data_IF_812470720053
#
_entry.id   IF_812470720053
#
_cell.length_a   1.000
_cell.length_b   1.000
_cell.length_c   1.000
_cell.angle_alpha   90.00
_cell.angle_beta   90.00
_cell.angle_gamma   90.00
#
_symmetry.space_group_name_H-M   'P 1'
#
loop_
_entity.id
_entity.type
_entity.pdbx_description
1 polymer ?
#
# COMPACT_ATOMS: atom_id res chain seq x y z
N UNK A 1 18.77 32.99 -4.92
CA UNK A 1 17.10 32.65 -4.87
C UNK A 1 16.95 32.69 -3.26
N UNK A 2 16.48 33.34 -2.81
CA UNK A 2 15.90 33.09 -1.72
C UNK A 2 14.70 31.88 -1.27
N UNK A 3 14.88 31.41 -0.54
CA UNK A 3 14.13 30.07 -0.15
C UNK A 3 12.77 30.62 0.15
N UNK A 4 12.07 29.59 -0.47
CA UNK A 4 10.30 29.66 0.10
C UNK A 4 10.30 29.19 0.92
N UNK A 5 9.77 29.75 1.99
CA UNK A 5 9.19 29.46 3.14
C UNK A 5 8.22 28.22 3.23
N UNK A 6 7.91 27.14 3.61
CA UNK A 6 7.40 25.90 3.38
C UNK A 6 5.97 26.70 3.89
N UNK A 7 4.44 26.38 2.81
CA UNK A 7 3.37 26.65 3.77
C UNK A 7 3.10 26.98 5.12
N UNK A 8 2.79 27.63 5.77
CA UNK A 8 2.48 27.78 7.24
C UNK A 8 1.62 26.57 7.83
N UNK A 9 1.27 25.91 8.72
CA UNK A 9 0.20 25.21 9.60
C UNK A 9 -1.18 25.75 9.23
N UNK A 10 -1.87 25.21 8.76
CA UNK A 10 -3.38 25.41 9.31
C UNK A 10 -3.88 25.38 10.87
N UNK A 11 -4.18 27.00 10.98
CA UNK A 11 -4.22 27.69 12.44
C UNK A 11 -4.99 26.59 13.58
N UNK A 12 -4.05 26.28 14.35
CA UNK A 12 -5.29 24.94 15.67
C UNK A 12 -4.44 23.81 15.70
N UNK A 13 -2.65 23.65 15.05
CA UNK A 13 -2.02 22.39 14.80
C UNK A 13 -0.83 22.56 15.37
N UNK A 14 -0.46 21.99 16.33
CA UNK A 14 0.64 21.55 16.84
C UNK A 14 1.39 20.44 16.82
N UNK A 15 2.44 20.85 15.62
CA UNK A 15 3.34 19.58 15.03
C UNK A 15 3.68 18.92 16.42
N UNK A 16 4.02 17.63 16.33
CA UNK A 16 4.77 16.90 17.65
C UNK A 16 6.18 16.79 17.40
N UNK A 17 6.28 17.72 19.20
CA UNK A 17 8.05 18.15 18.59
C UNK A 17 8.99 16.82 18.75
N UNK A 18 10.09 17.29 17.55
CA UNK A 18 10.95 16.06 17.44
C UNK A 18 10.97 15.68 18.75
N UNK A 19 11.07 14.07 18.64
CA UNK A 19 11.21 13.22 20.46
C UNK A 19 12.41 12.85 20.00
N UNK A 20 13.54 13.25 21.30
CA UNK A 20 15.27 12.87 21.75
C UNK A 20 14.80 11.26 21.45
N UNK A 21 15.41 10.94 20.23
CA UNK A 21 15.05 9.69 19.42
C UNK A 21 16.23 8.67 20.31
N UNK A 22 15.68 7.79 21.15
CA UNK A 22 16.85 7.01 21.60
C UNK A 22 17.72 6.37 20.87
N UNK A 23 18.79 5.59 20.76
CA UNK A 23 19.68 5.51 19.76
C UNK A 23 18.77 3.65 19.11
N UNK A 24 18.65 4.35 17.80
CA UNK A 24 17.88 2.70 17.92
C UNK A 24 19.12 2.23 16.77
N UNK A 25 18.75 0.80 17.40
CA UNK A 25 19.83 -0.06 16.58
C UNK A 25 19.50 0.06 14.84
N UNK A 26 20.88 -0.11 14.28
CA UNK A 26 20.60 -0.17 12.67
C UNK A 26 20.45 -1.62 12.31
N UNK A 27 19.68 -1.39 10.67
CA UNK A 27 19.65 -2.87 10.30
C UNK A 27 20.83 -3.29 9.89
N UNK A 28 21.07 -4.19 9.69
CA UNK A 28 22.79 -5.17 10.00
C UNK A 28 22.10 -5.41 8.49
N UNK A 29 23.88 -5.55 7.78
CA UNK A 29 23.78 -5.66 6.57
C UNK A 29 24.05 -7.51 6.16
N UNK A 30 23.40 -7.94 5.27
CA UNK A 30 22.92 -9.35 5.47
C UNK A 30 23.00 -10.12 4.14
N UNK A 31 23.95 -11.18 3.51
CA UNK A 31 24.54 -11.29 2.51
C UNK A 31 23.06 -12.07 1.72
N UNK A 32 22.16 -12.72 2.48
CA UNK A 32 20.95 -13.23 2.11
C UNK A 32 19.53 -11.88 1.80
N UNK A 33 19.62 -10.49 2.70
CA UNK A 33 19.11 -9.80 2.65
C UNK A 33 17.67 -9.74 1.77
N UNK A 34 17.74 -10.23 0.30
CA UNK A 34 17.65 -9.98 -0.70
C UNK A 34 16.22 -11.41 -1.31
N UNK A 35 16.32 -12.59 0.07
CA UNK A 35 15.91 -13.73 0.40
C UNK A 35 14.67 -13.58 1.36
N UNK A 36 15.12 -12.66 2.09
CA UNK A 36 14.04 -12.70 3.34
C UNK A 36 12.78 -11.67 3.12
N UNK A 37 11.65 -12.09 4.06
CA UNK A 37 10.48 -11.67 3.87
C UNK A 37 10.57 -10.21 3.59
N UNK A 38 9.79 -9.57 2.54
CA UNK A 38 9.35 -8.81 1.94
C UNK A 38 8.34 -8.02 1.91
N UNK A 39 7.66 -7.12 2.53
CA UNK A 39 6.60 -6.49 2.61
C UNK A 39 6.02 -5.66 1.37
N UNK A 40 6.44 -4.49 1.08
CA UNK A 40 6.59 -3.53 0.41
C UNK A 40 7.17 -3.23 -0.96
N UNK A 41 7.09 -2.96 -2.26
CA UNK A 41 7.78 -2.16 -2.87
C UNK A 41 7.80 -1.01 -3.92
N UNK A 42 8.30 -0.08 -4.04
CA UNK A 42 7.88 1.21 -4.86
C UNK A 42 9.27 1.51 -5.64
N UNK A 43 8.72 2.77 -6.26
CA UNK A 43 10.09 3.27 -7.16
C UNK A 43 10.07 4.18 -7.23
N UNK A 44 11.59 4.88 -6.79
CA UNK A 44 12.57 5.81 -7.41
C UNK A 44 12.72 6.29 -8.84
N UNK A 45 11.68 6.73 -9.37
CA UNK A 45 12.03 6.64 -10.90
C UNK A 45 11.86 5.55 -11.33
N UNK A 46 13.65 5.29 -11.79
CA UNK A 46 13.93 3.61 -12.23
C UNK A 46 14.23 2.73 -11.27
N UNK A 47 14.65 3.14 -10.09
CA UNK A 47 15.07 2.08 -8.79
C UNK A 47 14.04 1.84 -8.10
N UNK A 48 13.97 0.23 -7.67
CA UNK A 48 12.96 -0.42 -7.33
C UNK A 48 13.62 0.01 -5.94
N UNK A 49 12.79 0.05 -4.64
CA UNK A 49 12.97 -0.03 -3.27
C UNK A 49 12.33 -0.82 -2.64
N UNK A 50 12.72 -1.93 -1.92
CA UNK A 50 11.85 -2.80 -1.22
C UNK A 50 12.23 -3.29 0.05
N UNK A 51 11.21 -3.09 0.77
CA UNK A 51 10.71 -2.78 2.39
C UNK A 51 10.95 -4.29 3.01
N UNK A 52 10.84 -4.81 4.13
CA UNK A 52 10.82 -5.96 5.19
C UNK A 52 11.20 -5.96 6.38
N UNK A 53 11.26 -7.43 6.79
CA UNK A 53 11.92 -7.79 7.93
C UNK A 53 13.60 -7.24 8.21
N UNK A 54 13.36 -6.62 10.01
CA UNK A 54 14.88 -6.88 10.42
C UNK A 54 15.33 -5.33 9.85
N UNK A 55 14.07 -4.24 9.43
CA UNK A 55 14.77 -2.68 9.14
C UNK A 55 15.48 -2.90 7.33
N UNK A 56 15.16 -4.36 6.87
CA UNK A 56 16.00 -4.41 5.31
C UNK A 56 14.86 -3.36 4.25
N UNK A 57 15.81 -2.58 4.15
CA UNK A 57 15.78 -1.85 2.84
C UNK A 57 16.84 -2.41 1.25
N UNK A 58 16.01 -2.78 0.63
CA UNK A 58 16.77 -3.02 -0.64
C UNK A 58 16.59 -2.36 -1.53
N UNK A 59 17.48 -1.89 -2.62
CA UNK A 59 17.32 -1.20 -4.09
C UNK A 59 17.58 -1.80 -5.36
N UNK A 60 17.10 -1.79 -5.87
CA UNK A 60 17.59 -2.30 -7.26
C UNK A 60 17.51 -1.53 -8.11
N UNK A 61 18.63 -1.18 -9.28
CA UNK A 61 18.59 -0.52 -10.23
C UNK A 61 18.57 -0.68 -11.70
N UNK A 62 18.67 -2.26 -11.40
CA UNK A 62 18.44 -3.35 -12.99
C UNK A 62 17.01 -3.89 -13.05
N UNK A 63 15.54 -3.25 -12.72
CA UNK A 63 14.46 -3.51 -12.65
C UNK A 63 13.75 -4.85 -12.12
N UNK A 64 15.19 -4.91 -10.99
CA UNK A 64 14.65 -6.30 -9.63
C UNK A 64 15.19 -7.73 -10.28
N UNK A 65 16.46 -7.06 -11.32
CA UNK A 65 17.54 -8.73 -11.47
C UNK A 65 18.23 -8.54 -10.37
N UNK A 66 18.98 -7.93 -10.11
CA UNK A 66 19.98 -7.63 -8.68
C UNK A 66 19.61 -6.97 -7.66
N UNK A 67 19.54 -7.45 -6.35
CA UNK A 67 19.05 -6.74 -5.03
C UNK A 67 20.85 -5.98 -4.39
N UNK A 68 20.90 -4.74 -3.46
CA UNK A 68 21.78 -4.03 -2.78
C UNK A 68 20.83 -4.10 -1.47
N UNK A 69 21.43 -3.97 -0.17
CA UNK A 69 21.15 -3.29 0.79
C UNK A 69 21.16 -1.82 0.70
N UNK A 70 20.14 -1.12 1.09
CA UNK A 70 20.81 0.69 1.21
C UNK A 70 21.55 0.62 2.75
N UNK A 71 22.77 1.38 2.58
CA UNK A 71 23.58 1.85 2.96
C UNK A 71 23.72 1.71 4.81
N UNK A 72 22.64 2.39 4.94
CA UNK A 72 22.18 2.76 6.61
C UNK A 72 20.62 3.12 6.66
N UNK A 73 19.84 2.07 7.02
CA UNK A 73 18.97 2.36 8.34
C UNK A 73 18.64 2.01 9.22
N UNK A 74 18.08 3.29 9.87
CA UNK A 74 18.23 2.99 11.36
C UNK A 74 17.12 2.72 11.84
N UNK A 75 16.76 1.32 11.95
CA UNK A 75 15.73 0.51 12.40
C UNK A 75 16.18 -0.99 12.02
N UNK A 76 15.81 -1.77 13.06
CA UNK A 76 15.57 -3.26 12.47
C UNK A 76 14.08 -3.56 13.01
N UNK A 77 13.13 -2.68 13.12
CA UNK A 77 12.11 -3.15 12.74
C UNK A 77 11.38 -3.30 11.79
N UNK A 78 10.58 -4.62 11.79
CA UNK A 78 9.65 -4.89 10.36
C UNK A 78 9.08 -3.81 9.91
N UNK A 79 9.39 -3.53 8.17
CA UNK A 79 8.99 -2.24 7.27
C UNK A 79 7.73 -3.05 6.72
N UNK A 80 6.59 -1.90 6.92
CA UNK A 80 5.48 -2.54 5.94
C UNK A 80 5.04 -1.64 4.94
N UNK A 81 5.22 -0.98 4.97
CA UNK A 81 5.24 0.44 3.94
C UNK A 81 6.44 1.12 3.44
N UNK A 82 6.02 1.70 1.89
CA UNK A 82 7.80 2.24 1.09
C UNK A 82 6.50 3.22 -0.13
N UNK A 83 7.15 4.56 -0.08
CA UNK A 83 6.55 5.16 -0.79
C UNK A 83 7.60 6.74 -1.15
N UNK A 84 7.61 7.20 -2.48
CA UNK A 84 8.17 7.81 -2.73
C UNK A 84 7.97 9.06 -3.85
N UNK A 85 7.27 10.17 -3.51
CA UNK A 85 7.30 11.87 -3.82
C UNK A 85 7.24 12.01 -4.89
N UNK A 86 9.02 12.25 -4.71
CA UNK A 86 9.50 12.17 -6.17
C UNK A 86 11.11 11.06 -6.76
N UNK A 87 12.31 11.34 -7.47
CA UNK A 87 12.89 10.57 -8.27
C UNK A 87 14.06 10.63 -6.77
N UNK A 88 14.04 11.41 -5.09
CA UNK A 88 14.96 11.52 -4.24
C UNK A 88 14.36 11.18 -2.99
N UNK A 89 13.21 11.69 -3.11
CA UNK A 89 12.50 11.49 -1.46
C UNK A 89 11.46 10.84 -1.18
N UNK A 90 11.85 9.54 -0.19
CA UNK A 90 10.35 8.73 0.11
C UNK A 90 10.17 8.24 1.66
N UNK A 91 9.40 7.92 2.17
CA UNK A 91 8.90 7.64 2.92
C UNK A 91 8.97 6.17 3.46
N UNK A 92 9.40 5.46 4.59
CA UNK A 92 9.18 3.73 4.45
C UNK A 92 8.71 4.07 6.30
N UNK A 93 7.44 2.61 6.77
CA UNK A 93 6.91 2.73 7.72
C UNK A 93 7.08 1.89 8.15
N UNK A 94 6.60 0.92 9.37
CA UNK A 94 6.79 -0.39 9.94
C UNK A 94 5.84 -0.75 11.69
N UNK A 95 6.53 -1.54 12.29
CA UNK A 95 5.99 -2.03 13.42
C UNK A 95 6.48 -0.43 14.20
N UNK A 96 6.04 -0.36 15.94
CA UNK A 96 6.74 0.26 16.75
C UNK A 96 6.84 1.68 16.05
N UNK A 97 5.54 1.86 15.44
CA UNK A 97 5.25 2.72 14.75
C UNK A 97 6.47 3.85 13.92
N UNK A 98 7.29 3.08 13.75
CA UNK A 98 8.43 3.46 12.52
C UNK A 98 8.32 4.50 11.50
N UNK A 99 8.46 5.60 11.10
CA UNK A 99 8.69 6.53 10.30
C UNK A 99 10.04 6.77 9.85
N UNK A 100 10.26 6.14 8.58
CA UNK A 100 11.61 6.90 8.00
C UNK A 100 12.00 7.29 6.89
N UNK A 101 12.97 8.53 6.31
CA UNK A 101 12.89 9.23 5.67
C UNK A 101 14.00 9.20 4.51
N UNK A 102 13.89 9.41 3.41
CA UNK A 102 15.36 9.39 2.85
C UNK A 102 15.51 10.33 1.73
N UNK A 103 16.59 11.51 1.29
CA UNK A 103 16.21 12.32 0.65
C UNK A 103 17.13 11.90 -1.00
N UNK A 104 17.97 10.57 -0.68
CA UNK A 104 18.65 10.01 -1.82
C UNK A 104 18.06 8.68 -2.51
N UNK A 105 16.95 8.77 -3.01
CA UNK A 105 16.31 7.66 -3.75
C UNK A 105 16.27 6.28 -2.47
N UNK A 106 16.46 6.20 -1.16
CA UNK A 106 16.43 5.09 -0.51
C UNK A 106 18.02 4.26 -0.35
N UNK A 107 19.31 5.24 -0.67
CA UNK A 107 20.69 4.99 -0.29
C UNK A 107 20.74 4.97 1.24
N UNK A 108 20.01 6.09 2.09
CA UNK A 108 20.08 6.55 3.36
C UNK A 108 18.96 6.96 4.05
N UNK A 109 18.47 6.32 5.01
CA UNK A 109 17.55 6.72 5.52
C UNK A 109 17.79 7.11 7.07
N UNK A 110 16.77 8.53 7.36
CA UNK A 110 16.76 8.87 8.90
C UNK A 110 15.17 8.71 9.51
N UNK A 111 15.62 8.61 10.55
CA UNK A 111 14.24 7.99 11.63
C UNK A 111 13.45 9.31 11.80
N UNK A 112 12.40 9.28 11.37
CA UNK A 112 11.37 10.60 11.81
C UNK A 112 10.61 11.01 12.58
N UNK A 113 9.96 9.11 13.19
CA UNK A 113 9.29 8.70 14.44
C UNK A 113 9.73 7.44 14.62
N UNK A 114 9.18 7.21 15.95
CA UNK A 114 9.58 6.13 16.90
C UNK A 114 9.15 5.93 17.76
N UNK A 115 8.05 4.59 18.17
CA UNK A 115 7.27 4.75 19.12
C UNK A 115 6.84 3.25 20.05
N UNK A 116 7.97 2.52 20.16
CA UNK A 116 7.56 1.23 20.03
C UNK A 116 6.76 0.48 21.71
N UNK A 117 6.61 1.62 22.64
CA UNK A 117 5.51 1.66 23.69
C UNK A 117 4.74 1.93 23.26
N UNK A 118 3.78 2.15 22.17
CA UNK A 118 2.33 2.72 20.91
C UNK A 118 1.93 1.10 20.89
N UNK A 119 2.86 0.10 20.75
CA UNK A 119 2.35 -1.39 20.15
C UNK A 119 1.43 -0.74 19.13
N UNK A 120 1.35 0.09 18.49
CA UNK A 120 0.84 0.39 16.94
C UNK A 120 1.38 0.05 15.98
N UNK A 121 1.33 -0.63 15.26
CA UNK A 121 2.38 -0.95 13.71
C UNK A 121 1.86 0.10 13.26
N UNK A 122 2.35 1.06 12.27
CA UNK A 122 1.80 1.41 10.67
C UNK A 122 1.75 0.05 9.74
N UNK A 123 0.84 0.05 8.72
CA UNK A 123 0.57 -0.88 7.73
C UNK A 123 1.14 -0.40 6.59
N UNK A 124 0.66 1.17 6.05
CA UNK A 124 1.15 1.69 4.65
C UNK A 124 1.22 2.92 4.74
N UNK A 125 1.78 3.44 3.35
CA UNK A 125 1.89 4.30 3.90
C UNK A 125 1.90 5.49 2.31
N UNK A 126 1.35 6.09 1.67
CA UNK A 126 1.10 6.99 0.76
C UNK A 126 1.81 8.46 -0.05
N UNK A 127 2.89 8.62 -0.50
CA UNK A 127 2.52 9.92 -0.90
C UNK A 127 2.15 9.94 -2.18
N UNK A 128 2.09 11.53 -1.39
CA UNK A 128 1.21 12.36 -2.72
C UNK A 128 1.81 13.46 -3.13
N UNK A 129 1.15 14.86 -3.86
CA UNK A 129 1.44 15.95 -4.43
C UNK A 129 1.39 16.50 -3.08
N UNK A 130 2.61 17.51 -3.43
CA UNK A 130 2.90 19.18 -2.69
C UNK A 130 3.30 18.82 -1.34
N UNK A 131 4.35 17.68 -1.16
CA UNK A 131 4.75 17.09 -0.21
C UNK A 131 3.83 16.21 0.85
N UNK A 132 2.81 16.56 0.75
CA UNK A 132 1.13 15.58 1.34
C UNK A 132 2.27 13.62 1.56
N UNK A 133 2.04 13.68 2.74
CA UNK A 133 2.21 11.96 3.08
C UNK A 133 1.51 11.50 4.34
N UNK A 134 0.69 10.55 3.86
CA UNK A 134 -0.30 9.46 5.12
C UNK A 134 0.42 8.47 4.66
N UNK A 135 0.57 8.15 6.46
CA UNK A 135 0.39 7.02 6.65
C UNK A 135 -0.74 6.38 8.14
N UNK A 136 -1.27 4.91 7.68
CA UNK A 136 -2.24 4.49 8.28
C UNK A 136 -1.71 2.85 9.34
N UNK A 137 -2.00 2.86 9.77
CA UNK A 137 -2.09 1.26 10.64
C UNK A 137 -2.59 0.91 11.52
N UNK A 138 -2.90 0.17 12.59
CA UNK A 138 -2.65 -0.81 13.35
C UNK A 138 -4.71 0.05 14.55
N UNK A 139 -5.41 -0.52 14.37
CA UNK A 139 -6.05 0.06 15.68
C UNK A 139 -6.68 1.81 15.53
N UNK A 140 -6.79 2.30 13.75
CA UNK A 140 -7.13 3.27 13.67
C UNK A 140 -5.58 4.44 13.57
N UNK A 141 -4.54 4.02 13.48
CA UNK A 141 -3.63 5.12 13.50
C UNK A 141 -3.04 5.57 12.49
N UNK A 142 -3.13 7.06 12.34
CA UNK A 142 -3.54 8.14 11.37
C UNK A 142 -2.42 8.78 11.46
N UNK A 143 -1.08 9.13 10.65
CA UNK A 143 -0.41 9.83 10.22
C UNK A 143 -0.75 11.29 8.98
N UNK A 144 -0.41 12.29 9.38
CA UNK A 144 -0.21 13.06 8.35
C UNK A 144 0.56 14.13 8.29
N UNK A 145 1.41 14.07 6.97
CA UNK A 145 2.40 15.32 6.61
C UNK A 145 2.55 15.68 5.65
N UNK A 146 2.67 17.32 5.51
CA UNK A 146 2.53 18.58 4.16
C UNK A 146 3.78 18.69 3.77
N UNK A 147 5.02 18.02 4.55
CA UNK A 147 6.16 18.98 4.14
C UNK A 147 7.22 17.71 4.04
N UNK A 148 6.77 16.11 3.25
CA UNK A 148 7.32 15.08 2.52
C UNK A 148 7.84 13.91 3.48
N UNK A 149 7.46 14.13 5.08
CA UNK A 149 8.04 13.32 5.82
C UNK A 149 8.40 13.99 7.19
N UNK A 150 8.65 15.54 6.89
CA UNK A 150 9.77 15.73 7.90
C UNK A 150 8.90 16.59 9.09
N UNK A 151 7.83 16.45 9.05
CA UNK A 151 7.00 17.04 10.63
C UNK A 151 5.29 15.86 10.42
N UNK A 152 4.91 15.55 11.56
CA UNK A 152 4.08 14.22 10.99
C UNK A 152 2.94 14.98 12.10
N UNK A 153 1.76 14.78 12.15
CA UNK A 153 0.72 15.12 12.92
C UNK A 153 0.04 13.64 13.00
N UNK A 154 0.04 13.00 14.32
CA UNK A 154 -0.66 12.27 15.04
C UNK A 154 -2.53 12.32 15.08
N UNK A 155 -3.31 11.75 14.17
CA UNK A 155 -4.53 11.90 13.99
C UNK A 155 -5.37 10.17 14.34
N UNK A 156 -6.92 10.28 15.17
CA UNK A 156 -7.34 9.54 15.08
C UNK A 156 -8.44 9.11 14.03
N UNK A 157 -8.30 8.13 13.07
CA UNK A 157 -8.90 8.27 11.52
C UNK A 157 -10.34 8.14 12.18
N UNK A 158 -10.99 7.28 13.07
CA UNK A 158 -12.41 7.86 13.49
C UNK A 158 -13.30 9.31 13.53
N UNK A 159 -12.04 10.32 14.14
CA UNK A 159 -12.07 11.60 13.85
C UNK A 159 -12.58 12.36 12.56
N UNK A 160 -11.66 12.09 11.91
CA UNK A 160 -11.48 11.87 10.57
C UNK A 160 -12.87 11.65 9.55
N UNK A 161 -13.68 10.26 9.89
CA UNK A 161 -14.44 9.80 9.81
C UNK A 161 -15.84 10.69 9.79
N UNK A 162 -15.84 11.58 8.83
CA UNK A 162 -17.34 12.72 8.84
C UNK A 162 -18.56 11.59 8.80
N UNK A 163 -19.44 11.68 10.18
CA UNK A 163 -20.91 11.80 9.50
C UNK A 163 -21.56 12.16 9.04
N UNK A 164 -21.77 11.75 7.19
CA UNK A 164 -22.40 12.62 6.32
C UNK A 164 -24.22 11.33 6.68
N UNK A 165 -25.08 11.76 6.34
CA UNK A 165 -26.58 11.12 6.86
C UNK A 165 -26.14 10.27 5.76
N UNK A 166 -26.79 8.95 5.71
CA UNK A 166 -26.55 8.16 4.72
C UNK A 166 -28.12 8.19 4.16
N UNK A 167 -27.97 8.56 2.47
CA UNK A 167 -29.09 8.66 2.10
C UNK A 167 -29.80 7.37 1.67
N UNK A 168 -30.17 6.82 2.50
CA UNK A 168 -30.96 5.38 2.92
C UNK A 168 -30.69 4.18 1.78
N UNK A 169 -29.42 3.71 1.80
CA UNK A 169 -29.22 2.23 1.75
C UNK A 169 -29.75 1.93 3.13
N UNK A 170 -30.23 0.81 3.18
CA UNK A 170 -30.92 0.49 4.27
C UNK A 170 -29.86 -0.25 4.97
N UNK A 171 -29.79 0.43 6.16
CA UNK A 171 -28.73 0.44 7.28
C UNK A 171 -29.28 -0.39 8.13
N UNK A 172 -28.35 -1.84 7.67
CA UNK A 172 -27.90 -2.55 8.92
C UNK A 172 -27.37 -1.74 10.15
N UNK A 173 -28.08 -1.62 11.14
CA UNK A 173 -27.27 -0.91 12.43
C UNK A 173 -25.69 -1.62 13.02
N UNK A 174 -25.02 -0.75 12.85
CA UNK A 174 -23.79 -1.42 13.63
C UNK A 174 -24.70 -2.26 14.61
N UNK A 175 -23.76 -3.40 15.09
CA UNK A 175 -24.00 -3.68 16.39
C UNK A 175 -23.35 -2.81 17.66
N UNK A 176 -24.35 -3.10 18.62
CA UNK A 176 -24.25 -1.81 19.55
C UNK A 176 -22.54 -1.23 20.28
N UNK A 177 -22.21 -2.90 19.95
CA UNK A 177 -20.76 -2.97 20.47
C UNK A 177 -19.49 -2.47 19.53
N UNK A 178 -20.02 -2.07 18.21
CA UNK A 178 -18.82 -1.42 16.91
C UNK A 178 -18.75 0.17 17.33
N UNK A 179 -19.86 0.81 18.16
CA UNK A 179 -18.95 2.07 17.92
C UNK A 179 -17.84 2.25 19.04
N UNK A 180 -17.02 3.15 18.15
CA UNK A 180 -16.06 2.87 19.12
C UNK A 180 -14.76 2.58 18.62
N UNK A 181 -14.89 1.29 17.92
CA UNK A 181 -13.62 0.26 17.54
C UNK A 181 -12.67 1.07 16.61
N UNK A 182 -11.65 0.76 16.81
CA UNK A 182 -10.47 1.40 15.87
C UNK A 182 -9.99 0.37 14.84
N UNK A 183 -10.66 -0.20 13.80
CA UNK A 183 -10.03 -0.87 13.15
C UNK A 183 -8.99 -0.84 12.25
N UNK A 184 -7.68 -1.87 12.42
CA UNK A 184 -7.15 -1.85 11.31
C UNK A 184 -6.84 -1.39 9.97
N UNK A 185 -6.51 -0.24 9.69
CA UNK A 185 -6.35 0.27 8.77
C UNK A 185 -5.28 0.02 7.77
N UNK A 186 -5.66 -1.49 6.90
CA UNK A 186 -4.27 -1.77 6.14
C UNK A 186 -4.11 -1.76 4.66
N UNK A 187 -4.74 -1.06 3.76
CA UNK A 187 -3.80 -0.31 2.87
C UNK A 187 -4.26 1.32 2.84
N UNK A 188 -3.67 1.90 2.55
CA UNK A 188 -4.00 3.34 1.36
C UNK A 188 -3.54 3.51 -0.28
N UNK A 189 -4.38 3.83 -0.69
CA UNK A 189 -4.05 3.98 -2.08
C UNK A 189 -4.54 5.23 -3.21
N UNK A 190 -3.76 6.41 -3.42
CA UNK A 190 -3.97 7.70 -3.71
C UNK A 190 -4.70 7.61 -5.35
N UNK A 191 -6.21 7.86 -5.98
CA UNK A 191 -6.58 7.95 -7.18
C UNK A 191 -6.06 9.19 -7.68
N UNK A 192 -5.92 10.39 -7.09
CA UNK A 192 -5.65 11.69 -7.70
C UNK A 192 -5.01 12.06 -6.20
N UNK A 193 -4.07 13.86 -6.31
CA UNK A 193 -3.87 14.11 -4.98
C UNK A 193 -5.07 14.60 -4.19
N UNK A 194 -6.07 14.23 -4.14
CA UNK A 194 -7.25 14.60 -3.31
C UNK A 194 -7.95 13.55 -2.95
N UNK A 195 -8.21 12.59 -4.00
CA UNK A 195 -8.64 11.01 -3.59
C UNK A 195 -7.79 10.05 -3.40
N UNK A 196 -8.09 9.76 -2.04
CA UNK A 196 -7.62 8.43 -1.66
C UNK A 196 -8.88 7.29 -1.16
N UNK A 197 -8.64 6.06 -0.95
CA UNK A 197 -9.02 5.18 -0.37
C UNK A 197 -8.07 4.21 0.36
N UNK A 198 -9.43 3.93 1.68
CA UNK A 198 -8.62 3.04 2.77
C UNK A 198 -9.13 2.01 2.97
N UNK A 199 -8.59 0.93 2.63
CA UNK A 199 -9.14 -0.52 3.06
C UNK A 199 -9.04 -1.24 4.45
N UNK A 200 -9.98 -1.52 5.06
CA UNK A 200 -9.69 -1.92 6.88
C UNK A 200 -10.46 -3.47 7.11
N UNK A 201 -10.23 -3.75 8.30
CA UNK A 201 -10.68 -4.55 9.00
C UNK A 201 -12.69 -4.61 8.72
N UNK A 202 -12.92 -5.89 9.05
CA UNK A 202 -14.24 -5.88 9.50
C UNK A 202 -15.27 -5.65 7.78
N UNK A 203 -14.55 -5.83 6.91
CA UNK A 203 -14.94 -4.73 5.75
C UNK A 203 -15.42 -3.57 5.14
N UNK A 204 -14.71 -2.48 6.13
CA UNK A 204 -14.56 -1.07 6.13
C UNK A 204 -14.13 -0.55 5.06
N UNK A 205 -14.23 0.18 4.13
CA UNK A 205 -14.21 0.42 2.61
C UNK A 205 -14.17 2.45 3.25
N UNK A 206 -13.20 3.20 3.04
CA UNK A 206 -13.21 4.61 3.32
C UNK A 206 -12.66 5.14 1.79
N UNK A 207 -13.14 6.25 1.63
CA UNK A 207 -12.71 7.57 0.40
C UNK A 207 -12.66 9.11 1.14
N UNK A 208 -11.62 9.88 0.64
CA UNK A 208 -11.24 11.39 0.90
C UNK A 208 -11.81 11.79 -0.32
N UNK A 209 -12.18 13.35 -0.35
CA UNK A 209 -12.39 13.94 -1.61
C UNK A 209 -11.15 15.09 -1.86
N UNK A 210 -10.43 15.09 -0.13
CA UNK A 210 -9.71 16.42 0.32
C UNK A 210 -8.17 16.22 0.77
N UNK A 211 -7.81 15.10 -0.17
CA UNK A 211 -6.57 14.73 0.55
C UNK A 211 -6.33 14.13 1.95
N UNK A 212 -7.17 13.20 2.45
CA UNK A 212 -7.24 12.68 4.03
C UNK A 212 -7.67 13.77 5.18
N UNK A 213 -7.87 15.02 4.63
CA UNK A 213 -8.44 15.82 6.17
C UNK A 213 -10.24 15.23 6.15
N UNK A 214 -11.00 14.79 5.70
CA UNK A 214 -11.58 13.99 6.32
C UNK A 214 -12.16 12.70 5.05
N UNK A 215 -13.10 11.96 5.86
CA UNK A 215 -12.85 10.43 5.19
C UNK A 215 -14.26 10.34 5.68
N UNK A 216 -15.04 9.75 4.68
CA UNK A 216 -16.35 9.10 4.19
C UNK A 216 -16.74 7.45 4.24
N UNK A 217 -17.10 6.58 4.93
CA UNK A 217 -17.64 5.48 4.16
C UNK A 217 -18.05 5.13 3.54
N UNK A 218 -17.49 4.08 2.66
CA UNK A 218 -18.14 3.27 1.71
C UNK A 218 -19.47 2.34 1.81
N UNK A 219 -20.19 2.14 1.00
CA UNK A 219 -21.58 0.73 1.25
C UNK A 219 -20.24 -0.15 1.35
N UNK A 220 -20.23 -1.60 2.05
CA UNK A 220 -19.31 -2.70 2.09
C UNK A 220 -20.38 -3.77 1.33
N UNK A 221 -19.49 -4.11 0.34
CA UNK A 221 -19.98 -5.40 -0.31
C UNK A 221 -19.95 -6.92 0.31
N UNK A 222 -19.37 -7.01 1.77
CA UNK A 222 -18.60 -7.80 2.09
C UNK A 222 -17.89 -8.00 3.56
N UNK A 223 -18.54 -8.73 4.51
CA UNK A 223 -18.19 -8.06 6.05
C UNK A 223 -17.03 -9.03 6.35
N UNK A 224 -15.69 -9.45 5.56
CA UNK A 224 -14.65 -9.48 6.08
C UNK A 224 -13.56 -8.78 5.86
N UNK A 225 -12.39 -8.67 6.46
CA UNK A 225 -11.17 -7.68 6.13
C UNK A 225 -10.65 -7.76 4.55
N UNK A 226 -10.68 -6.13 4.36
CA UNK A 226 -10.29 -5.90 2.97
C UNK A 226 -8.56 -5.58 3.53
N UNK A 227 -7.66 -5.99 2.64
CA UNK A 227 -6.66 -5.98 2.59
C UNK A 227 -5.11 -5.08 1.62
N UNK A 228 -6.26 -4.71 0.60
CA UNK A 228 -6.33 -3.63 -0.37
C UNK A 228 -7.49 -3.03 -1.41
N UNK A 229 -7.58 -1.87 -1.79
CA UNK A 229 -7.67 -1.53 -2.51
C UNK A 229 -7.12 -0.66 -3.89
N UNK A 230 -7.45 -0.56 -4.86
CA UNK A 230 -6.69 -0.02 -6.12
C UNK A 230 -7.51 0.39 -7.18
N UNK A 231 -7.65 2.04 -7.33
CA UNK A 231 -7.65 2.65 -7.79
C UNK A 231 -7.35 2.73 -9.00
N UNK A 232 -8.28 2.28 -10.21
CA UNK A 232 -7.84 1.89 -11.83
C UNK A 232 -7.83 3.19 -12.70
N UNK A 233 -8.23 4.04 -12.20
CA UNK A 233 -8.67 5.25 -13.11
C UNK A 233 -10.17 5.54 -13.19
N UNK A 234 -10.31 6.91 -13.38
CA UNK A 234 -11.68 7.79 -13.17
C UNK A 234 -12.33 7.25 -12.37
N UNK A 235 -13.57 6.77 -12.33
CA UNK A 235 -14.74 5.80 -11.09
C UNK A 235 -14.21 4.37 -11.14
N UNK A 236 -13.44 3.76 -11.55
CA UNK A 236 -13.18 2.09 -11.14
C UNK A 236 -11.91 2.32 -10.20
N UNK A 237 -12.55 0.97 -9.25
CA UNK A 237 -12.01 0.84 -8.28
C UNK A 237 -11.90 -0.55 -7.85
N UNK A 238 -11.08 -1.54 -7.76
CA UNK A 238 -11.05 -2.89 -6.77
C UNK A 238 -10.90 -2.74 -5.34
N UNK A 239 -11.35 -3.27 -4.40
CA UNK A 239 -11.50 -3.70 -2.80
C UNK A 239 -11.35 -5.33 -3.37
N UNK A 240 -9.97 -6.01 -2.52
CA UNK A 240 -9.94 -7.35 -2.22
C UNK A 240 -9.29 -7.20 -0.89
N UNK A 241 -9.31 -8.63 -0.44
CA UNK A 241 -8.97 -9.40 0.64
C UNK A 241 -8.81 -10.72 1.30
N UNK A 242 -9.30 -11.28 2.39
CA UNK A 242 -9.43 -12.31 3.20
C UNK A 242 -10.45 -13.19 1.60
N UNK A 243 -9.73 -14.66 2.25
CA UNK A 243 -10.74 -15.32 1.65
C UNK A 243 -10.65 -15.25 -0.31
N UNK A 244 -10.08 -14.80 -1.05
CA UNK A 244 -9.79 -14.32 -2.48
C UNK A 244 -11.02 -13.84 -2.78
N UNK A 245 -11.67 -12.91 -1.81
CA UNK A 245 -12.73 -11.91 -2.35
C UNK A 245 -12.03 -10.68 -3.21
N UNK A 246 -12.58 -10.44 -3.76
CA UNK A 246 -11.98 -9.67 -4.75
C UNK A 246 -13.55 -8.89 -5.45
N UNK A 247 -13.70 -7.44 -5.00
CA UNK A 247 -15.08 -6.62 -6.24
C UNK A 247 -14.38 -5.53 -6.57
N UNK A 248 -15.14 -5.49 -7.78
CA UNK A 248 -15.24 -4.02 -8.54
C UNK A 248 -16.01 -3.06 -9.08
N UNK A 249 -15.79 -1.59 -8.45
CA UNK A 249 -17.13 -0.74 -8.84
C UNK A 249 -16.46 0.16 -9.89
N UNK A 250 -17.44 0.73 -10.49
CA UNK A 250 -17.83 1.72 -11.55
C UNK A 250 -17.99 2.70 -11.43
N UNK A 251 -18.43 3.33 -10.21
CA UNK A 251 -19.16 4.42 -9.15
C UNK A 251 -18.32 4.53 -8.34
N UNK A 252 -17.19 4.86 -8.22
CA UNK A 252 -16.34 5.51 -7.04
C UNK A 252 -16.35 4.26 -5.31
N UNK A 253 -16.79 3.39 -5.42
CA UNK A 253 -17.53 2.53 -4.25
C UNK A 253 -18.50 2.98 -3.87
N UNK A 254 -19.39 3.07 -4.50
CA UNK A 254 -20.75 3.83 -4.30
C UNK A 254 -21.60 1.92 -4.61
N UNK A 255 -20.82 1.23 -5.63
CA UNK A 255 -21.92 0.02 -6.01
C UNK A 255 -20.44 -1.31 -5.72
N UNK A 256 -20.80 -2.08 -6.01
CA UNK A 256 -19.72 -3.49 -6.01
C UNK A 256 -20.24 -4.75 -6.56
N UNK A 257 -19.33 -5.01 -8.12
CA UNK A 257 -20.07 -6.38 -8.44
C UNK A 257 -18.54 -7.49 -7.55
N UNK A 258 -18.88 -8.35 -6.80
CA UNK A 258 -18.02 -9.49 -7.09
C UNK A 258 -17.32 -10.18 -7.93
N UNK A 259 -16.09 -10.08 -8.22
CA UNK A 259 -15.44 -11.08 -9.01
C UNK A 259 -14.78 -11.94 -8.58
N UNK A 260 -15.09 -13.05 -9.55
CA UNK A 260 -14.76 -14.71 -9.42
C UNK A 260 -13.04 -14.88 -9.26
N UNK A 261 -12.67 -15.44 -8.60
CA UNK A 261 -11.21 -15.19 -8.33
C UNK A 261 -10.84 -16.73 -8.59
N UNK A 262 -11.36 -17.78 -8.11
CA UNK A 262 -11.37 -19.01 -8.30
C UNK A 262 -10.19 -19.61 -7.03
N UNK A 263 -10.14 -18.55 -6.05
CA UNK A 263 -8.94 -19.05 -5.43
C UNK A 263 -9.57 -18.55 -3.96
N UNK A 264 -8.94 -19.20 -2.65
CA UNK A 264 -9.46 -18.89 -1.06
C UNK A 264 -8.57 -18.47 -0.27
N UNK A 265 -7.05 -17.65 -1.25
CA UNK A 265 -5.94 -17.19 -0.68
C UNK A 265 -6.41 -15.94 -0.66
N UNK A 266 -5.57 -15.45 0.19
CA UNK A 266 -5.76 -14.07 1.18
C UNK A 266 -4.89 -12.83 -0.28
N UNK A 267 -5.74 -12.01 -0.85
CA UNK A 267 -5.20 -10.88 -1.81
C UNK A 267 -4.40 -9.98 -1.44
N UNK A 268 -3.21 -9.70 -1.11
CA UNK A 268 -2.39 -8.77 -0.83
C UNK A 268 -1.98 -7.20 -1.39
N UNK A 269 -1.76 -7.22 -2.58
CA UNK A 269 -1.63 -6.43 -3.77
C UNK A 269 -2.11 -6.34 -4.73
N UNK A 270 -2.23 -4.86 -5.51
CA UNK A 270 -2.72 -5.01 -7.01
C UNK A 270 -2.31 -4.09 -7.88
N UNK A 271 -1.52 -4.19 -8.80
CA UNK A 271 -0.77 -3.13 -9.58
C UNK A 271 -1.82 -3.31 -11.08
N UNK A 272 -1.30 -2.35 -11.74
CA UNK A 272 -1.77 -1.75 -13.19
C UNK A 272 -0.30 -2.19 -14.05
N UNK A 273 -0.86 -2.95 -14.94
CA UNK A 273 0.15 -3.26 -15.92
C UNK A 273 0.41 -2.69 -17.66
N UNK A 274 1.62 -1.61 -17.36
CA UNK A 274 1.72 -0.96 -19.10
C UNK A 274 0.14 -0.45 -18.73
N UNK A 275 0.12 0.09 -20.19
CA UNK A 275 -1.12 1.51 -20.25
C UNK A 275 -2.54 0.72 -21.31
N UNK A 276 -2.65 -1.13 -20.85
CA UNK A 276 -3.34 -1.73 -21.92
C UNK A 276 -4.40 -2.41 -21.04
N UNK A 277 -4.79 -1.52 -19.49
CA UNK A 277 -5.52 -1.83 -18.47
C UNK A 277 -5.49 -3.55 -18.08
N UNK A 278 -4.62 -3.65 -18.27
CA UNK A 278 -3.72 -5.16 -17.54
C UNK A 278 -3.61 -5.01 -15.82
N UNK A 279 -4.52 -5.91 -15.20
CA UNK A 279 -4.07 -5.81 -13.73
C UNK A 279 -3.81 -7.19 -13.51
N UNK A 280 -2.30 -7.25 -12.04
CA UNK A 280 -2.33 -8.05 -11.60
C UNK A 280 -2.65 -7.93 -10.07
N UNK A 281 -2.80 -9.27 -9.73
CA UNK A 281 -3.41 -8.96 -7.97
C UNK A 281 -2.62 -10.11 -7.65
N UNK A 282 -1.75 -10.23 -6.57
CA UNK A 282 -1.00 -11.20 -6.13
C UNK A 282 -1.20 -11.17 -4.34
N UNK A 283 -0.85 -12.78 -4.09
CA UNK A 283 -1.37 -12.80 -2.78
C UNK A 283 -0.73 -14.28 -1.87
N UNK A 284 -1.17 -14.77 -0.99
CA UNK A 284 -0.52 -15.95 -0.15
C UNK A 284 -0.82 -17.00 -1.23
N UNK A 285 -0.30 -18.33 -0.95
CA UNK A 285 -0.24 -19.51 -1.44
C UNK A 285 0.72 -19.17 -2.96
N UNK A 286 1.48 -17.93 -3.10
CA UNK A 286 1.44 -18.23 -4.80
C UNK A 286 0.97 -17.69 -5.34
N UNK A 287 -0.54 -17.02 -4.97
CA UNK A 287 -1.27 -16.70 -6.73
C UNK A 287 -1.10 -15.04 -6.72
N UNK A 288 -0.87 -15.36 -8.31
CA UNK A 288 -1.46 -14.26 -9.08
C UNK A 288 -2.73 -14.74 -10.47
N UNK A 289 -3.44 -13.39 -9.93
CA UNK A 289 -4.36 -13.11 -10.91
C UNK A 289 -4.64 -12.22 -11.66
N UNK A 290 -4.41 -12.22 -13.05
CA UNK A 290 -4.38 -11.55 -13.74
C UNK A 290 -5.39 -10.96 -14.52
N UNK A 291 -6.06 -10.17 -14.74
CA UNK A 291 -6.80 -9.44 -15.68
C UNK A 291 -6.38 -8.68 -16.68
N UNK A 292 -6.74 -8.94 -18.29
CA UNK A 292 -6.46 -8.30 -18.88
C UNK A 292 -7.65 -7.17 -20.26
N UNK A 293 -9.21 -6.86 -19.22
CA UNK A 293 -10.27 -6.30 -19.53
C UNK A 293 -10.66 -5.56 -18.47
N UNK A 294 -9.45 -4.87 -17.92
CA UNK A 294 -9.94 -3.82 -16.86
C UNK A 294 -10.35 -4.19 -15.30
N UNK A 295 -10.06 -5.54 -14.89
CA UNK A 295 -10.39 -5.67 -13.54
C UNK A 295 -11.97 -6.65 -14.00
N UNK A 296 -12.60 -7.16 -15.06
CA UNK A 296 -13.67 -7.13 -15.08
C UNK A 296 -13.62 -9.15 -15.05
N UNK A 297 -12.54 -9.76 -15.41
CA UNK A 297 -12.37 -10.94 -15.11
C UNK A 297 -10.88 -11.48 -14.39
N UNK A 298 -10.08 -12.27 -14.19
CA UNK A 298 -9.06 -13.22 -13.73
C UNK A 298 -8.94 -14.11 -14.14
N UNK A 299 -7.82 -14.37 -15.14
CA UNK A 299 -6.73 -16.00 -15.04
C UNK A 299 -6.00 -15.73 -13.80
N UNK A 300 -5.88 -17.50 -12.86
CA UNK A 300 -4.85 -17.50 -12.31
C UNK A 300 -3.74 -18.20 -12.97
N UNK A 301 -2.65 -17.79 -12.11
CA UNK A 301 -1.25 -18.42 -12.22
C UNK A 301 -0.47 -19.00 -10.64
N UNK A 302 -0.04 -19.87 -10.75
CA UNK A 302 0.26 -20.44 -9.40
C UNK A 302 1.96 -20.22 -9.58
N UNK A 303 2.89 -19.82 -8.57
CA UNK A 303 3.81 -20.13 -8.58
C UNK A 303 4.30 -21.70 -8.23
N UNK A 304 5.24 -22.40 -8.69
CA UNK A 304 5.62 -23.81 -8.27
C UNK A 304 6.35 -23.77 -6.87
N UNK A 305 7.31 -22.57 -6.06
CA UNK A 305 7.18 -22.81 -4.57
C UNK A 305 6.24 -22.37 -3.46
N UNK A 306 5.07 -21.74 -3.83
CA UNK A 306 3.75 -21.30 -3.55
C UNK A 306 4.06 -20.64 -2.10
N UNK A 307 5.15 -19.96 -2.29
CA UNK A 307 5.61 -18.97 -1.35
C UNK A 307 4.33 -17.03 -1.61
N UNK A 308 4.12 -17.09 -0.46
CA UNK A 308 3.22 -15.63 0.15
C UNK A 308 3.67 -14.59 -0.52
N UNK A 309 3.07 -13.98 -1.83
CA UNK A 309 3.28 -12.83 -2.20
C UNK A 309 2.99 -11.42 -1.75
N UNK A 310 3.95 -10.71 -1.05
CA UNK A 310 3.15 -9.34 -0.22
C UNK A 310 2.76 -8.22 -1.04
N UNK A 311 3.87 -8.04 -2.19
CA UNK A 311 3.40 -6.72 -3.03
C UNK A 311 4.09 -7.05 -4.56
N UNK A 312 3.93 -6.60 -5.10
CA UNK A 312 3.78 -6.73 -6.98
C UNK A 312 4.31 -5.00 -7.55
N UNK A 313 5.20 -4.65 -8.31
CA UNK A 313 5.92 -3.64 -8.99
C UNK A 313 5.63 -3.63 -10.95
N UNK A 314 5.24 -2.98 -11.74
CA UNK A 314 5.21 -3.19 -12.77
C UNK A 314 6.63 -2.54 -13.51
N UNK A 315 7.44 -3.64 -14.08
CA UNK A 315 8.62 -3.24 -14.59
C UNK A 315 8.70 -3.12 -16.40
N UNK A 316 7.97 -3.36 -17.09
CA UNK A 316 7.49 -3.06 -18.22
C UNK A 316 7.68 -4.84 -19.25
N UNK A 317 7.18 -4.73 -20.01
CA UNK A 317 6.60 -6.25 -21.37
C UNK A 317 6.31 -7.53 -20.82
N UNK A 318 5.11 -7.30 -19.85
CA UNK A 318 4.38 -7.83 -19.01
C UNK A 318 5.20 -8.97 -17.90
N UNK A 319 6.24 -8.30 -17.27
CA UNK A 319 7.20 -8.76 -16.47
C UNK A 319 6.94 -7.80 -14.75
N UNK A 320 6.54 -8.59 -13.58
CA UNK A 320 7.05 -7.93 -12.23
C UNK A 320 7.85 -8.48 -11.47
N UNK A 321 8.35 -7.35 -10.62
CA UNK A 321 8.88 -7.38 -9.82
C UNK A 321 7.80 -7.86 -8.33
N UNK A 322 7.96 -9.55 -7.76
CA UNK A 322 6.98 -9.59 -6.64
C UNK A 322 8.16 -9.69 -5.71
N UNK A 323 7.28 -9.17 -4.25
CA UNK A 323 8.05 -9.44 -3.54
C UNK A 323 7.35 -9.85 -2.09
N UNK A 324 7.63 -10.93 -1.23
CA UNK A 324 7.19 -11.75 0.30
C UNK A 324 7.92 -12.68 0.24
N UNK A 325 7.11 -13.78 0.97
CA UNK A 325 7.93 -15.31 1.67
C UNK A 325 9.24 -14.98 0.97
N UNK A 326 9.83 -15.17 -0.18
CA UNK A 326 10.62 -15.77 -1.10
C UNK A 326 11.86 -14.69 -1.05
N UNK A 327 11.54 -13.38 -0.60
CA UNK A 327 12.24 -12.66 -0.86
C UNK A 327 12.04 -11.95 -2.59
N UNK A 328 13.00 -10.92 -3.42
CA UNK A 328 12.36 -9.98 -4.24
C UNK A 328 12.93 -11.21 -5.28
N UNK A 329 11.85 -11.09 -6.54
CA UNK A 329 11.98 -11.95 -7.69
C UNK A 329 10.90 -11.07 -8.85
N UNK A 330 11.87 -11.92 -10.19
CA UNK A 330 10.93 -11.16 -11.22
C UNK A 330 9.79 -12.32 -11.98
N UNK A 331 8.79 -11.72 -12.34
CA UNK A 331 7.51 -12.69 -12.59
C UNK A 331 7.13 -12.36 -13.91
N UNK A 332 7.34 -13.26 -14.92
CA UNK A 332 6.46 -12.76 -16.09
C UNK A 332 5.30 -13.27 -16.17
N UNK A 333 4.10 -12.56 -16.71
CA UNK A 333 2.44 -12.62 -16.27
C UNK A 333 2.73 -13.01 -17.61
N UNK A 334 3.36 -12.71 -18.91
CA UNK A 334 2.42 -12.98 -20.12
C UNK A 334 1.68 -13.33 -20.56
N UNK A 335 0.60 -13.98 -21.85
CA UNK A 335 -0.16 -15.10 -22.40
C UNK A 335 1.18 -16.20 -21.89
N UNK A 336 0.66 -17.62 -21.99
CA UNK A 336 1.35 -18.67 -22.77
C UNK A 336 1.04 -18.65 -24.27
N UNK A 337 1.87 -18.71 -25.35
CA UNK A 337 2.10 -18.67 -26.18
C UNK A 337 0.78 -20.32 -26.86
N UNK A 338 1.56 -20.83 -25.95
CA UNK A 338 0.57 -22.29 -26.64
C UNK A 338 -0.89 -21.92 -25.91
N UNK A 339 -1.71 -21.32 -25.30
CA UNK A 339 -3.27 -21.26 -25.24
C UNK A 339 -4.19 -20.39 -26.32
N UNK A 340 -3.18 -19.72 -27.49
CA UNK A 340 -3.73 -19.28 -28.79
C UNK A 340 -4.81 -19.99 -29.27
N UNK A 341 -5.86 -19.89 -29.42
CA UNK A 341 -6.73 -20.81 -29.67
C UNK A 341 -6.35 -21.22 -31.51
N UNK A 342 -6.36 -22.43 -31.98
CA UNK A 342 -5.54 -22.70 -33.11
C UNK A 342 -6.70 -22.83 -33.92
N UNK A 343 -6.14 -21.09 -34.69
CA UNK A 343 -7.65 -20.96 -35.81
C UNK A 343 -8.00 -22.44 -36.26
N UNK A 344 -9.47 -22.41 -36.74
CA UNK A 344 -10.18 -23.30 -37.35
C UNK A 344 -10.04 -23.12 -38.63
N UNK A 345 -8.91 -23.33 -39.34
CA UNK A 345 -8.63 -22.98 -41.06
C UNK A 345 -10.15 -23.66 -41.64
N UNK A 346 -10.45 -23.73 -43.02
CA UNK A 346 -11.82 -23.74 -44.03
C UNK A 346 -11.50 -24.73 -43.98
#
# INVERSE_FOLDING_TARGET
MPGETPPAWPPGHDGIPAHTVTPVDFAEHAPLAPRSLLLAVAAANQRLVAVGERGHILLSDDHGRTWRQADRVPTQALLTGVCFSNFLEGVAVGHDEVILTTRDAGQTWTLAHFAPESQQPLLDVTCGAEGRVIAVGAYGVYFISWDGGGNWREGKFAAAVGREPAAKAAAREPPADDVGRDFHLNKIAAASATILYVAAEGGHLYRTGDGGETWRELPSPYDGSFFGVKPLGGDIVLAYGLRGNLFRSEDAGTTWRKVETRTNAMLNDAVSVGTGGTIAVVGLSGVVLVSRDGGRSFGMMHQEDRKGLSAAWDVGSDTLVVVGEGGARRLNIAPDAAAAPRASGP
#
